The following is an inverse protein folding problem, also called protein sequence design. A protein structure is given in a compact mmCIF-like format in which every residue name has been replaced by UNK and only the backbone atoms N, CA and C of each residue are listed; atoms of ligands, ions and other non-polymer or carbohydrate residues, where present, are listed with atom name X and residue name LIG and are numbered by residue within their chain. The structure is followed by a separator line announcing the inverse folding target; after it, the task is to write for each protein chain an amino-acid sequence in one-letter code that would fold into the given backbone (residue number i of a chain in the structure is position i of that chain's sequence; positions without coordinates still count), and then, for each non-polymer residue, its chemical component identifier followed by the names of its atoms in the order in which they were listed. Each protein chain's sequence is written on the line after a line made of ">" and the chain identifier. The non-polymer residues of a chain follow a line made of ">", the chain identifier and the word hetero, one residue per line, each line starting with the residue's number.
data_IF_205756130014
#
_entry.id   IF_205756130014
#
_cell.length_a   1.000
_cell.length_b   1.000
_cell.length_c   1.000
_cell.angle_alpha   90.00
_cell.angle_beta   90.00
_cell.angle_gamma   90.00
#
_symmetry.space_group_name_H-M   'P 1'
#
loop_
_entity.id
_entity.type
_entity.pdbx_description
1 polymer ?
#
# COMPACT_ATOMS: atom_id res chain seq x y z
N UNK A 1 -2.97 3.81 -45.75
CA UNK A 1 -2.48 2.92 -45.08
C UNK A 1 -2.68 1.38 -44.99
N UNK A 2 -2.35 0.74 -45.24
CA UNK A 2 -3.02 -0.82 -44.94
C UNK A 2 -2.99 -1.01 -43.09
N UNK A 3 -3.92 -1.02 -42.56
CA UNK A 3 -4.25 -1.64 -41.29
C UNK A 3 -3.72 -2.58 -40.70
N UNK A 4 -2.86 -1.79 -39.38
CA UNK A 4 -1.81 -3.09 -38.84
C UNK A 4 -2.71 -3.49 -38.11
N UNK A 5 -3.17 -4.87 -37.97
CA UNK A 5 -4.32 -5.56 -37.42
C UNK A 5 -3.50 -5.81 -36.32
N UNK A 6 -2.06 -5.66 -35.75
CA UNK A 6 -1.54 -6.34 -34.39
C UNK A 6 -1.92 -4.83 -33.58
N UNK A 7 -1.54 -3.61 -34.49
CA UNK A 7 -1.70 -2.40 -33.45
C UNK A 7 -2.93 -2.20 -33.27
N UNK A 8 -3.87 -2.27 -34.01
CA UNK A 8 -5.47 -2.56 -34.11
C UNK A 8 -6.12 -3.18 -32.64
N UNK A 9 -5.24 -4.37 -32.68
CA UNK A 9 -5.75 -5.36 -31.72
C UNK A 9 -5.22 -4.78 -30.33
N UNK A 10 -3.56 -4.68 -30.11
CA UNK A 10 -3.61 -3.82 -29.67
C UNK A 10 -3.94 -2.81 -28.17
N UNK A 11 -4.33 -1.64 -29.15
CA UNK A 11 -4.86 -0.68 -28.94
C UNK A 11 -6.95 -0.93 -28.57
N UNK A 12 -7.36 -1.96 -28.74
CA UNK A 12 -8.88 -2.14 -28.87
C UNK A 12 -8.47 -2.92 -27.39
N UNK A 13 -7.71 -3.45 -26.87
CA UNK A 13 -6.93 -4.50 -25.67
C UNK A 13 -7.34 -3.07 -24.61
N UNK A 14 -5.86 -2.10 -24.91
CA UNK A 14 -5.57 -1.44 -24.15
C UNK A 14 -7.17 -0.28 -23.58
N UNK A 15 -7.76 -0.22 -24.46
CA UNK A 15 -8.81 0.83 -24.22
C UNK A 15 -9.99 -0.02 -23.39
N UNK A 16 -9.99 -1.30 -23.92
CA UNK A 16 -10.78 -2.26 -22.92
C UNK A 16 -10.53 -2.21 -21.49
N UNK A 17 -8.99 -2.07 -21.29
CA UNK A 17 -8.17 -2.70 -19.72
C UNK A 17 -8.69 -1.28 -19.24
N UNK A 18 -8.38 -0.31 -19.99
CA UNK A 18 -8.42 1.34 -19.15
C UNK A 18 -9.79 1.34 -18.78
N UNK A 19 -11.20 0.73 -19.30
CA UNK A 19 -12.62 0.80 -19.42
C UNK A 19 -12.84 0.00 -18.08
N UNK A 20 -11.59 -1.25 -18.03
CA UNK A 20 -12.25 -2.43 -16.67
C UNK A 20 -11.43 -2.58 -15.72
N UNK A 21 -10.38 -2.01 -16.32
CA UNK A 21 -8.90 -2.22 -15.04
C UNK A 21 -8.45 -0.67 -14.77
N UNK A 22 -8.72 -0.56 -12.95
CA UNK A 22 -8.21 0.92 -12.71
C UNK A 22 -6.71 1.06 -12.54
N UNK A 23 -6.11 -0.10 -12.14
CA UNK A 23 -4.67 -0.48 -11.89
C UNK A 23 -4.57 0.15 -13.15
N UNK A 24 -4.51 -0.47 -14.44
CA UNK A 24 -3.77 0.43 -15.82
C UNK A 24 -3.47 1.63 -16.23
N UNK A 25 -2.53 1.88 -16.27
CA UNK A 25 -1.38 3.46 -16.72
C UNK A 25 -2.04 4.29 -15.21
N UNK A 26 -2.15 3.51 -14.25
CA UNK A 26 -2.90 4.30 -12.94
C UNK A 26 -1.54 5.97 -12.48
N UNK A 27 -0.94 5.67 -12.81
CA UNK A 27 0.49 6.99 -12.71
C UNK A 27 -0.44 7.68 -14.01
N UNK A 28 -0.53 8.93 -13.66
CA UNK A 28 -1.06 10.09 -14.64
C UNK A 28 -2.42 9.77 -14.93
N UNK A 29 -3.14 8.80 -14.40
CA UNK A 29 -4.39 8.65 -14.98
C UNK A 29 -5.30 10.01 -15.19
N UNK A 30 -5.03 10.69 -14.49
CA UNK A 30 -5.99 11.83 -15.23
C UNK A 30 -5.32 12.82 -15.85
N UNK A 31 -4.40 12.51 -16.87
CA UNK A 31 -4.28 13.29 -17.94
C UNK A 31 -4.90 12.14 -19.48
N UNK A 32 -5.06 10.68 -19.21
CA UNK A 32 -6.02 10.28 -19.70
C UNK A 32 -7.12 10.48 -20.28
N UNK A 33 -7.65 11.96 -21.59
CA UNK A 33 -8.85 11.81 -21.48
C UNK A 33 -9.51 11.31 -23.13
N UNK A 34 -8.49 11.08 -23.71
CA UNK A 34 -8.55 10.29 -25.47
C UNK A 34 -7.69 9.46 -25.54
N UNK A 35 -7.73 8.26 -26.48
CA UNK A 35 -6.97 7.25 -26.94
C UNK A 35 -5.56 7.80 -27.21
N UNK A 36 -5.58 9.00 -27.98
CA UNK A 36 -4.00 9.38 -28.67
C UNK A 36 -3.36 9.60 -27.32
N UNK A 37 -4.15 9.98 -26.47
CA UNK A 37 -3.45 10.25 -24.72
C UNK A 37 -2.57 9.19 -23.98
N UNK A 38 -3.27 7.90 -23.96
CA UNK A 38 -3.06 6.97 -23.73
C UNK A 38 -1.78 6.29 -24.27
N UNK A 39 -1.60 4.47 -23.97
CA UNK A 39 -0.26 3.78 -24.54
C UNK A 39 -0.67 3.87 -25.78
N UNK A 40 0.15 4.06 -26.37
CA UNK A 40 -0.28 4.16 -28.15
C UNK A 40 1.18 3.29 -28.39
N UNK A 41 0.48 2.57 -29.49
CA UNK A 41 1.27 0.79 -30.01
C UNK A 41 1.38 1.83 -31.22
N UNK A 42 2.84 1.73 -31.95
CA UNK A 42 3.16 1.37 -33.28
C UNK A 42 4.03 0.81 -33.99
N UNK A 43 4.67 0.02 -34.96
CA UNK A 43 5.31 -0.42 -35.64
C UNK A 43 7.12 0.44 -34.83
N UNK A 44 7.91 -0.37 -34.40
CA UNK A 44 9.31 0.13 -33.92
C UNK A 44 9.63 0.96 -35.49
N UNK A 45 11.18 2.06 -35.22
CA UNK A 45 11.87 2.27 -36.24
C UNK A 45 12.93 1.65 -35.71
N UNK A 46 13.58 1.91 -37.00
CA UNK A 46 14.87 1.01 -36.86
C UNK A 46 15.87 1.33 -36.22
N UNK A 47 16.06 2.47 -35.40
CA UNK A 47 16.79 3.35 -34.92
C UNK A 47 15.95 2.61 -33.62
N UNK A 48 15.39 2.21 -32.82
CA UNK A 48 14.75 1.85 -31.37
C UNK A 48 15.16 0.34 -31.64
N UNK A 49 14.77 -0.47 -32.69
CA UNK A 49 15.28 -1.49 -32.67
C UNK A 49 17.21 -2.24 -32.82
N UNK A 50 17.54 -1.00 -33.80
CA UNK A 50 19.25 -1.09 -33.12
C UNK A 50 19.74 -1.29 -31.94
N UNK A 51 18.53 0.06 -30.78
CA UNK A 51 19.11 0.44 -29.86
C UNK A 51 19.03 -1.00 -28.93
N UNK A 52 18.09 -1.90 -28.86
CA UNK A 52 18.15 -2.61 -28.12
C UNK A 52 18.97 -3.58 -28.91
N UNK A 53 19.26 -4.22 -29.97
CA UNK A 53 19.68 -4.94 -30.40
C UNK A 53 21.32 -4.66 -29.87
N UNK A 54 21.80 -3.63 -30.12
CA UNK A 54 22.83 -2.85 -29.12
C UNK A 54 23.11 -3.27 -27.66
N UNK A 55 22.47 -3.16 -26.70
CA UNK A 55 21.97 -3.12 -25.36
C UNK A 55 21.77 -4.60 -24.95
N UNK A 56 21.41 -6.10 -25.83
CA UNK A 56 21.39 -6.92 -25.22
C UNK A 56 22.23 -7.60 -25.49
N UNK A 57 23.08 -9.08 -24.88
CA UNK A 57 24.34 -9.70 -25.30
C UNK A 57 23.14 -11.16 -25.85
N UNK A 58 21.82 -11.53 -26.11
CA UNK A 58 20.95 -12.31 -26.04
C UNK A 58 21.42 -12.30 -27.63
N UNK A 59 20.70 -13.45 -28.17
CA UNK A 59 20.35 -13.01 -29.78
C UNK A 59 19.18 -13.05 -30.21
N UNK A 60 19.39 -11.23 -29.94
CA UNK A 60 18.19 -10.12 -30.25
C UNK A 60 18.14 -9.87 -32.29
N UNK A 61 19.11 -10.57 -32.45
CA UNK A 61 19.92 -11.05 -34.04
C UNK A 61 19.09 -11.75 -34.72
N UNK A 62 18.15 -12.49 -33.97
CA UNK A 62 17.24 -13.23 -34.74
C UNK A 62 16.11 -12.43 -35.66
N UNK A 63 15.81 -12.69 -37.29
CA UNK A 63 15.06 -12.26 -37.94
C UNK A 63 13.60 -12.11 -37.27
N UNK A 64 13.14 -11.50 -36.28
CA UNK A 64 11.73 -10.99 -36.50
C UNK A 64 11.27 -10.48 -37.00
N UNK A 65 10.52 -10.71 -37.52
CA UNK A 65 9.93 -9.79 -38.95
C UNK A 65 8.86 -8.56 -38.42
N UNK A 66 8.51 -8.43 -36.96
CA UNK A 66 7.37 -7.85 -36.83
C UNK A 66 7.92 -6.88 -35.19
N UNK A 67 8.53 -5.89 -35.09
CA UNK A 67 8.80 -4.83 -34.18
C UNK A 67 8.01 -3.74 -33.61
N UNK A 68 7.31 -3.43 -32.49
CA UNK A 68 6.28 -2.66 -31.99
C UNK A 68 7.14 -1.57 -30.64
N UNK A 69 7.07 -0.29 -31.03
CA UNK A 69 7.23 0.67 -29.70
C UNK A 69 5.92 1.00 -28.78
N UNK A 70 5.93 0.81 -28.04
CA UNK A 70 4.91 1.53 -26.60
C UNK A 70 5.80 2.54 -26.02
N UNK A 71 4.79 3.88 -26.65
CA UNK A 71 5.05 4.74 -25.98
C UNK A 71 3.84 5.44 -24.78
N UNK A 72 4.18 5.85 -24.08
CA UNK A 72 3.53 6.62 -22.71
C UNK A 72 3.69 8.61 -22.89
N UNK A 73 2.74 8.96 -23.98
CA UNK A 73 2.94 10.22 -24.45
C UNK A 73 2.70 11.28 -23.54
N UNK A 74 1.94 11.14 -22.63
CA UNK A 74 2.39 12.20 -21.32
C UNK A 74 3.33 12.18 -20.45
N UNK A 75 4.38 10.54 -20.55
CA UNK A 75 4.86 10.74 -19.45
C UNK A 75 5.71 11.46 -19.65
N UNK A 76 6.56 12.38 -18.75
CA UNK A 76 7.47 13.56 -18.66
C UNK A 76 9.17 12.92 -19.45
N UNK A 77 9.62 11.37 -19.04
CA UNK A 77 10.53 11.27 -19.32
C UNK A 77 10.57 10.05 -20.24
N UNK A 78 9.95 10.64 -21.22
CA UNK A 78 9.89 10.05 -22.64
C UNK A 78 9.85 8.71 -23.12
N UNK A 79 9.02 7.89 -22.06
CA UNK A 79 9.16 6.37 -21.83
C UNK A 79 8.45 5.63 -22.85
N UNK A 80 9.45 4.43 -23.45
CA UNK A 80 9.11 4.22 -24.52
C UNK A 80 9.65 2.56 -24.06
N UNK A 81 8.77 1.98 -24.71
CA UNK A 81 9.38 -0.06 -24.79
C UNK A 81 9.58 -0.18 -26.51
N UNK A 82 10.53 -0.99 -26.74
CA UNK A 82 10.66 -1.61 -28.15
C UNK A 82 10.62 -3.29 -27.91
N UNK A 83 9.41 -3.60 -28.37
CA UNK A 83 9.05 -4.75 -28.30
C UNK A 83 9.12 -5.69 -29.48
N UNK A 84 9.28 -7.28 -29.97
CA UNK A 84 8.87 -8.05 -30.68
C UNK A 84 7.62 -8.48 -30.55
N UNK A 85 7.00 -8.39 -31.89
CA UNK A 85 5.81 -9.50 -31.31
C UNK A 85 5.49 -10.65 -31.96
N UNK A 86 5.26 -11.79 -31.62
CA UNK A 86 5.22 -13.02 -32.96
C UNK A 86 3.76 -13.06 -33.11
N UNK A 87 2.94 -13.31 -33.82
CA UNK A 87 1.69 -14.27 -34.33
C UNK A 87 1.68 -15.70 -34.75
N UNK A 88 0.46 -16.32 -34.56
CA UNK A 88 0.40 -18.02 -34.72
C UNK A 88 0.44 -17.90 -36.42
N UNK A 89 1.21 -18.85 -36.46
CA UNK A 89 2.12 -19.10 -37.63
C UNK A 89 0.48 -19.71 -39.27
N UNK A 90 0.30 -18.89 -39.62
CA UNK A 90 -0.69 -19.06 -40.87
C UNK A 90 -1.62 -17.66 -40.87
N UNK A 91 -1.63 -16.51 -39.50
CA UNK A 91 -2.53 -15.43 -38.95
C UNK A 91 -2.33 -14.32 -40.08
N UNK A 92 -2.92 -14.54 -41.59
CA UNK A 92 -3.25 -13.23 -42.39
C UNK A 92 -4.57 -12.42 -42.19
N UNK A 93 -5.22 -12.37 -41.04
CA UNK A 93 -5.91 -11.87 -40.79
C UNK A 93 -6.34 -11.09 -39.78
N UNK A 94 -7.38 -10.14 -39.18
CA UNK A 94 -7.75 -9.94 -37.65
C UNK A 94 -7.22 -10.98 -36.60
N UNK A 95 -6.42 -10.23 -35.99
CA UNK A 95 -6.13 -11.13 -35.05
C UNK A 95 -6.08 -10.66 -33.52
N UNK A 96 -6.52 -11.63 -32.29
CA UNK A 96 -7.16 -11.20 -31.12
C UNK A 96 -5.52 -10.65 -30.14
N UNK A 97 -5.48 -9.86 -29.85
CA UNK A 97 -4.45 -9.93 -28.36
C UNK A 97 -4.06 -11.18 -27.62
N UNK A 98 -4.87 -11.61 -27.29
CA UNK A 98 -4.57 -13.46 -26.54
C UNK A 98 -4.05 -14.23 -27.47
N UNK A 99 -3.54 -14.02 -28.79
CA UNK A 99 -3.12 -14.69 -29.56
C UNK A 99 -1.56 -14.31 -30.03
N UNK A 100 -1.77 -13.79 -29.47
CA UNK A 100 -0.01 -12.25 -29.66
C UNK A 100 1.23 -12.87 -28.57
N UNK A 101 2.64 -13.25 -28.74
CA UNK A 101 3.27 -13.33 -28.03
C UNK A 101 4.41 -12.07 -27.88
N UNK A 102 4.47 -11.15 -26.65
CA UNK A 102 5.78 -10.05 -26.79
C UNK A 102 6.90 -11.30 -26.48
N UNK A 103 8.13 -10.56 -26.86
CA UNK A 103 9.30 -10.81 -26.91
C UNK A 103 10.33 -9.58 -26.57
N UNK A 104 10.30 -9.84 -24.92
CA UNK A 104 11.14 -8.52 -24.53
C UNK A 104 12.59 -9.54 -24.13
N UNK A 105 13.87 -8.26 -24.44
CA UNK A 105 14.89 -9.01 -24.37
C UNK A 105 15.72 -7.98 -23.34
N UNK A 106 16.27 -8.35 -22.07
CA UNK A 106 16.88 -7.73 -20.78
C UNK A 106 18.31 -7.91 -21.29
N UNK A 107 19.32 -7.61 -20.22
CA UNK A 107 20.43 -7.59 -20.52
C UNK A 107 21.23 -8.85 -20.79
N UNK A 108 20.75 -9.89 -19.72
CA UNK A 108 21.03 -10.62 -20.04
C UNK A 108 19.96 -12.24 -20.43
N UNK A 109 18.91 -11.78 -19.94
CA UNK A 109 17.98 -12.93 -20.74
C UNK A 109 16.64 -12.47 -21.58
N UNK A 110 15.87 -13.16 -22.25
CA UNK A 110 15.05 -13.24 -22.95
C UNK A 110 13.68 -13.90 -22.37
N UNK A 111 12.60 -12.74 -22.21
CA UNK A 111 11.75 -13.08 -21.60
C UNK A 111 10.48 -13.22 -23.21
N UNK A 112 9.68 -14.34 -22.54
CA UNK A 112 8.32 -14.39 -23.95
C UNK A 112 7.40 -14.73 -23.05
N UNK A 113 6.26 -13.93 -23.26
CA UNK A 113 5.05 -14.17 -22.39
C UNK A 113 3.72 -13.77 -23.46
N UNK A 114 2.32 -14.37 -23.04
CA UNK A 114 1.34 -13.57 -23.64
C UNK A 114 0.95 -12.17 -23.32
N UNK A 115 0.63 -11.30 -24.35
CA UNK A 115 0.94 -9.95 -25.03
C UNK A 115 -0.28 -9.24 -23.81
N UNK A 116 -1.26 -9.75 -23.53
CA UNK A 116 -1.95 -9.21 -22.30
C UNK A 116 -1.35 -9.36 -20.96
N UNK A 117 -1.00 -10.51 -20.95
CA UNK A 117 -0.19 -10.39 -19.52
C UNK A 117 1.18 -9.86 -19.31
N UNK A 118 1.72 -9.42 -21.02
CA UNK A 118 2.78 -8.37 -20.64
C UNK A 118 2.62 -6.96 -20.42
N UNK A 119 1.29 -6.62 -21.29
CA UNK A 119 0.83 -5.46 -20.98
C UNK A 119 0.62 -4.95 -19.35
N UNK A 120 -0.48 -6.10 -19.07
CA UNK A 120 -0.67 -6.07 -17.54
C UNK A 120 0.59 -5.96 -16.58
N UNK A 121 1.57 -6.60 -16.43
CA UNK A 121 2.77 -6.63 -15.65
C UNK A 121 3.42 -5.61 -15.56
N UNK A 122 3.84 -4.85 -17.35
CA UNK A 122 4.65 -3.73 -17.39
C UNK A 122 3.90 -2.61 -16.66
N UNK A 123 2.04 -2.54 -17.19
CA UNK A 123 1.77 -1.15 -16.97
C UNK A 123 0.67 -0.79 -15.82
N UNK A 124 0.00 -2.13 -15.24
CA UNK A 124 -0.40 -1.70 -14.04
C UNK A 124 0.53 -1.97 -13.03
N UNK A 125 0.35 -1.04 -12.43
CA UNK A 125 1.48 -0.18 -10.90
C UNK A 125 0.68 -1.43 -9.65
N UNK A 126 1.33 -2.60 -10.11
CA UNK A 126 1.51 -3.46 -9.09
C UNK A 126 3.24 -3.68 -8.52
N UNK A 127 4.05 -3.14 -8.75
CA UNK A 127 5.58 -3.40 -8.05
C UNK A 127 5.43 -2.63 -6.61
N UNK A 128 5.17 -1.84 -6.27
CA UNK A 128 5.03 -1.00 -4.75
C UNK A 128 3.75 -1.04 -4.36
N UNK A 129 2.60 -1.92 -3.92
CA UNK A 129 1.79 -2.16 -3.16
C UNK A 129 2.16 -1.59 -1.83
N UNK A 130 2.47 -0.92 -1.59
CA UNK A 130 2.80 -0.37 -0.37
C UNK A 130 1.41 -0.22 0.67
N UNK A 131 0.40 -0.89 0.40
CA UNK A 131 -0.52 -1.24 1.92
C UNK A 131 -1.65 -2.05 0.64
N UNK A 132 -2.37 -2.93 2.17
CA UNK A 132 -3.23 -3.88 1.14
C UNK A 132 -4.51 -3.55 1.02
N UNK A 133 -4.33 -2.44 0.47
CA UNK A 133 -5.44 -1.08 -0.57
C UNK A 133 -6.32 -2.32 -1.61
N UNK A 134 -7.27 -1.46 -1.90
CA UNK A 134 -7.73 -2.19 -3.33
C UNK A 134 -7.27 -1.52 -4.42
N UNK A 135 -6.85 -0.08 -4.13
CA UNK A 135 -5.88 0.94 -4.67
C UNK A 135 -4.87 1.04 -4.31
N UNK A 136 -3.49 1.97 -4.69
CA UNK A 136 -2.43 2.30 -3.96
C UNK A 136 -3.08 4.14 -3.68
N UNK A 137 -2.64 4.82 -2.87
CA UNK A 137 -2.95 5.98 -2.13
C UNK A 137 -2.71 7.10 -3.70
N UNK A 138 -1.52 6.82 -4.53
CA UNK A 138 -1.40 7.61 -5.70
C UNK A 138 -2.84 7.24 -6.96
N UNK A 139 -3.15 6.21 -6.91
CA UNK A 139 -4.31 5.61 -7.30
C UNK A 139 -5.87 6.45 -6.82
N UNK A 140 -6.36 6.30 -5.58
CA UNK A 140 -7.04 7.10 -5.13
C UNK A 140 -6.85 8.84 -5.76
N UNK A 141 -5.44 9.51 -5.18
CA UNK A 141 -4.93 10.80 -5.62
C UNK A 141 -5.63 11.04 -7.38
N UNK A 142 -5.15 9.99 -8.06
CA UNK A 142 -5.11 9.85 -9.61
C UNK A 142 -6.69 9.88 -9.60
N UNK A 143 -7.37 9.27 -9.63
CA UNK A 143 -9.03 8.97 -9.45
C UNK A 143 -9.66 10.14 -8.99
N UNK A 144 -8.69 11.00 -7.80
CA UNK A 144 -9.85 12.14 -7.65
C UNK A 144 -9.68 13.18 -8.43
N UNK A 145 -8.60 13.74 -8.88
CA UNK A 145 -7.76 14.39 -9.51
C UNK A 145 -8.79 14.40 -11.72
N UNK A 146 -9.04 12.87 -11.54
CA UNK A 146 -9.56 12.74 -12.62
C UNK A 146 -10.92 13.36 -12.89
N UNK A 147 -11.84 12.68 -11.59
CA UNK A 147 -13.42 13.09 -11.14
C UNK A 147 -13.50 14.84 -11.33
N UNK A 148 -12.62 15.46 -10.55
CA UNK A 148 -12.45 16.81 -10.22
C UNK A 148 -12.35 17.85 -11.90
N UNK A 149 -11.65 16.56 -12.86
CA UNK A 149 -11.10 17.51 -14.23
C UNK A 149 -12.10 16.99 -15.63
N UNK A 150 -13.06 15.97 -15.30
CA UNK A 150 -14.08 15.79 -16.04
C UNK A 150 -15.45 16.57 -16.36
N UNK A 151 -15.97 17.30 -15.33
CA UNK A 151 -17.00 17.92 -15.46
C UNK A 151 -18.19 17.20 -16.02
N UNK A 152 -18.18 15.43 -15.99
CA UNK A 152 -19.38 14.76 -16.82
C UNK A 152 -20.13 13.91 -15.57
N UNK A 153 -21.55 13.84 -15.69
CA UNK A 153 -22.02 13.19 -14.34
C UNK A 153 -22.62 12.13 -15.36
N UNK A 154 -22.25 10.79 -14.87
CA UNK A 154 -22.75 9.57 -14.97
C UNK A 154 -24.06 8.89 -14.05
N UNK A 155 -24.62 8.11 -14.46
CA UNK A 155 -26.06 7.31 -13.62
C UNK A 155 -24.97 6.54 -13.05
N UNK A 156 -24.91 6.40 -12.09
CA UNK A 156 -23.98 5.49 -11.19
C UNK A 156 -24.86 3.84 -10.92
N UNK A 157 -25.93 3.84 -10.98
CA UNK A 157 -26.63 2.33 -11.55
C UNK A 157 -26.61 1.88 -12.95
N UNK A 158 -26.43 2.87 -13.57
CA UNK A 158 -25.78 2.33 -15.17
C UNK A 158 -24.59 1.79 -15.44
N UNK A 159 -23.64 1.55 -14.25
CA UNK A 159 -22.49 1.63 -14.51
C UNK A 159 -22.42 0.07 -13.97
N UNK A 160 -20.96 -1.21 -14.37
CA UNK A 160 -21.47 -2.48 -13.96
C UNK A 160 -20.81 -2.36 -12.51
N UNK A 161 -20.83 -3.50 -11.37
CA UNK A 161 -20.73 -3.75 -10.06
C UNK A 161 -19.83 -2.73 -9.33
N UNK A 162 -18.42 -3.40 -10.30
CA UNK A 162 -17.34 -3.58 -10.01
C UNK A 162 -16.27 -1.86 -10.31
N UNK A 163 -17.09 -1.39 -11.25
CA UNK A 163 -16.64 0.15 -11.22
C UNK A 163 -17.96 0.96 -9.63
N UNK A 164 -18.88 0.22 -9.42
CA UNK A 164 -19.71 1.12 -8.84
C UNK A 164 -19.21 0.86 -7.47
N UNK A 165 -18.35 -0.22 -6.77
CA UNK A 165 -17.68 -0.61 -6.01
C UNK A 165 -16.62 0.42 -5.59
N UNK A 166 -16.09 0.39 -6.79
CA UNK A 166 -14.50 1.42 -6.28
C UNK A 166 -15.23 2.50 -6.33
N UNK A 167 -16.24 3.69 -6.72
CA UNK A 167 -16.39 4.91 -6.31
C UNK A 167 -17.27 4.69 -5.20
N UNK A 168 -17.62 3.77 -4.45
CA UNK A 168 -18.18 3.43 -3.46
C UNK A 168 -16.76 3.54 -2.41
N UNK A 169 -15.93 2.69 -2.71
CA UNK A 169 -14.61 2.98 -1.70
C UNK A 169 -13.91 4.43 -1.67
N UNK A 170 -14.35 4.81 -3.22
CA UNK A 170 -13.35 6.33 -2.69
C UNK A 170 -14.02 7.40 -2.48
N UNK A 171 -15.41 7.22 -2.16
CA UNK A 171 -16.29 8.10 -1.33
C UNK A 171 -16.28 8.38 0.29
N UNK A 172 -16.13 6.49 0.83
CA UNK A 172 -16.00 6.57 2.16
C UNK A 172 -14.86 6.16 2.29
N UNK A 173 -13.30 6.72 1.54
CA UNK A 173 -11.93 6.39 1.80
C UNK A 173 -11.78 4.90 1.98
N UNK A 174 -10.25 5.16 1.58
CA UNK A 174 -9.86 3.28 1.76
C UNK A 174 -9.32 2.87 3.50
N UNK A 175 -9.20 3.75 4.28
CA UNK A 175 -8.90 3.76 5.37
C UNK A 175 -10.21 4.43 6.58
N UNK A 176 -10.67 3.75 7.13
CA UNK A 176 -11.78 3.62 8.29
C UNK A 176 -11.13 3.87 9.73
N UNK A 177 -11.75 4.56 10.63
CA UNK A 177 -11.35 4.90 12.47
C UNK A 177 -12.42 3.97 13.22
N UNK A 178 -12.51 2.40 13.35
CA UNK A 178 -13.74 2.10 13.79
C UNK A 178 -14.37 2.58 15.21
N UNK A 179 -15.26 3.21 15.66
CA UNK A 179 -15.59 3.33 16.89
C UNK A 179 -16.57 2.83 17.41
N UNK A 180 -17.16 2.36 18.64
CA UNK A 180 -18.26 1.85 19.35
C UNK A 180 -19.25 2.56 20.25
N UNK A 181 -20.81 2.22 19.69
CA UNK A 181 -21.60 3.11 20.08
C UNK A 181 -22.63 1.97 20.51
N UNK A 182 -23.50 2.83 21.58
CA UNK A 182 -24.46 2.24 22.68
C UNK A 182 -26.00 2.36 21.40
N UNK A 183 -26.46 1.85 21.53
CA UNK A 183 -27.90 1.57 20.38
C UNK A 183 -29.01 1.76 21.27
N UNK A 184 -30.45 2.37 21.27
CA UNK A 184 -31.40 2.41 21.69
C UNK A 184 -32.00 1.09 22.73
N UNK A 185 -31.38 0.08 22.33
CA UNK A 185 -31.85 -1.23 22.37
C UNK A 185 -30.74 -1.36 23.44
N UNK A 186 -29.70 -0.74 24.12
CA UNK A 186 -28.43 -0.82 25.19
C UNK A 186 -27.77 -2.15 24.44
N UNK A 187 -27.31 -2.41 22.97
CA UNK A 187 -26.62 -3.09 22.13
C UNK A 187 -25.49 -2.37 22.06
N UNK A 188 -24.22 -3.03 22.05
CA UNK A 188 -23.20 -2.26 21.43
C UNK A 188 -23.23 -2.76 19.68
N UNK A 189 -22.62 -1.67 19.21
CA UNK A 189 -22.18 -1.96 18.07
C UNK A 189 -20.90 -1.58 17.06
N UNK A 190 -20.36 -2.15 16.16
CA UNK A 190 -18.74 -1.31 16.05
C UNK A 190 -19.74 -0.68 14.68
N UNK A 191 -18.78 0.75 14.47
CA UNK A 191 -19.11 1.47 13.45
C UNK A 191 -17.86 1.90 12.64
N UNK A 192 -17.76 2.50 11.61
CA UNK A 192 -16.55 2.82 10.80
C UNK A 192 -15.89 4.29 11.58
N UNK A 193 -16.56 4.81 12.05
CA UNK A 193 -16.26 6.05 13.44
C UNK A 193 -16.52 7.48 13.01
N UNK A 194 -15.84 8.36 13.39
CA UNK A 194 -15.62 9.68 13.08
C UNK A 194 -14.05 10.35 12.45
N UNK A 195 -13.57 9.07 11.84
CA UNK A 195 -12.19 9.67 11.19
C UNK A 195 -11.05 10.04 12.80
N UNK A 196 -9.98 10.70 12.88
CA UNK A 196 -8.91 10.74 13.25
C UNK A 196 -7.62 12.07 12.98
N UNK A 197 -7.96 12.96 13.71
CA UNK A 197 -6.92 14.30 13.33
C UNK A 197 -6.75 14.73 14.47
N UNK A 198 -5.05 15.67 14.58
CA UNK A 198 -4.92 16.22 15.40
C UNK A 198 -5.20 17.59 15.49
N UNK A 199 -5.98 18.11 14.67
CA UNK A 199 -6.35 19.60 14.32
C UNK A 199 -5.41 20.66 14.50
N UNK A 200 -3.96 19.91 14.33
CA UNK A 200 -3.29 21.67 14.56
C UNK A 200 -2.82 21.34 13.00
N UNK A 201 -3.38 22.55 12.17
CA UNK A 201 -2.89 23.01 11.04
C UNK A 201 -1.33 23.40 10.38
N UNK A 202 -0.99 24.17 11.70
CA UNK A 202 0.71 24.26 11.76
C UNK A 202 1.50 23.24 12.16
N UNK A 203 0.93 22.35 12.25
CA UNK A 203 2.28 21.00 11.91
C UNK A 203 3.02 21.30 10.68
N UNK A 204 3.93 20.77 10.74
CA UNK A 204 4.85 21.68 9.18
C UNK A 204 6.32 20.25 9.51
N UNK A 205 6.05 19.46 8.29
CA UNK A 205 7.08 18.76 8.24
C UNK A 205 7.18 17.19 8.95
N UNK A 206 7.82 16.80 10.26
CA UNK A 206 7.78 15.57 10.21
C UNK A 206 7.00 15.11 11.86
N UNK A 207 6.48 16.06 12.03
CA UNK A 207 5.34 16.11 13.38
C UNK A 207 4.16 15.73 12.44
N UNK A 208 3.61 15.98 11.33
CA UNK A 208 2.12 15.46 11.13
C UNK A 208 2.32 14.41 10.65
N UNK A 209 1.10 13.40 11.19
CA UNK A 209 0.61 12.18 10.97
C UNK A 209 -0.79 12.95 9.96
N UNK A 210 -0.57 11.88 9.03
CA UNK A 210 -1.67 12.35 8.22
C UNK A 210 -3.37 12.31 8.98
N UNK A 211 -4.16 13.28 8.70
CA UNK A 211 -5.35 13.36 9.28
C UNK A 211 -6.11 12.10 8.93
N UNK A 212 -7.14 11.60 8.74
CA UNK A 212 -8.13 10.42 8.65
C UNK A 212 -9.22 11.43 8.62
N UNK A 213 -10.07 11.64 7.62
CA UNK A 213 -11.44 12.20 7.24
C UNK A 213 -12.59 11.49 7.55
N UNK A 214 -13.07 11.65 8.49
CA UNK A 214 -14.62 11.09 8.66
C UNK A 214 -15.00 10.29 7.32
N UNK A 215 -15.57 9.56 7.58
CA UNK A 215 -15.99 8.31 6.48
C UNK A 215 -17.23 9.28 5.89
N UNK A 216 -17.29 9.40 4.50
CA UNK A 216 -18.59 10.23 3.47
C UNK A 216 -19.77 9.27 3.60
N UNK A 217 -20.80 9.08 4.59
CA UNK A 217 -21.49 7.96 4.69
C UNK A 217 -23.23 8.38 3.76
N UNK A 218 -22.58 9.77 3.49
CA UNK A 218 -23.84 10.13 2.55
C UNK A 218 -24.52 9.46 1.37
N UNK A 219 -23.37 8.78 0.59
CA UNK A 219 -23.81 8.28 -0.73
C UNK A 219 -24.37 6.86 -0.08
N UNK A 220 -24.55 6.31 1.34
CA UNK A 220 -25.82 5.37 1.21
C UNK A 220 -27.12 5.49 1.89
N UNK A 221 -27.33 7.03 2.13
CA UNK A 221 -28.56 7.36 1.66
C UNK A 221 -29.60 7.86 0.48
N UNK A 222 -28.71 7.28 -0.54
CA UNK A 222 -29.40 7.82 -2.22
C UNK A 222 -30.59 6.45 -2.12
N UNK A 223 -30.58 5.41 -2.15
CA UNK A 223 -31.67 4.08 -2.44
C UNK A 223 -30.86 3.50 -1.65
N UNK A 224 -32.15 2.21 -1.51
CA UNK A 224 -31.87 0.94 -0.64
C UNK A 224 -30.37 0.13 -1.55
N UNK A 225 -30.68 0.27 -2.81
CA UNK A 225 -29.82 -0.67 -3.47
C UNK A 225 -28.26 0.01 -3.09
N UNK A 226 -28.16 0.82 -3.20
CA UNK A 226 -26.60 1.67 -2.82
C UNK A 226 -26.49 1.76 -1.59
N UNK A 227 -27.18 1.57 -0.15
CA UNK A 227 -26.79 1.51 0.51
C UNK A 227 -26.51 0.25 1.15
N UNK A 228 -26.96 -1.02 0.78
CA UNK A 228 -26.72 -2.53 0.40
C UNK A 228 -25.16 -2.72 -0.12
N UNK A 229 -25.10 -2.45 -1.59
CA UNK A 229 -23.73 -2.48 -2.32
C UNK A 229 -22.53 -1.51 -1.37
N UNK A 230 -22.95 -0.04 -1.05
CA UNK A 230 -21.77 0.76 -0.51
C UNK A 230 -21.47 -0.44 1.28
N UNK A 231 -22.61 -0.22 1.79
CA UNK A 231 -22.21 -0.69 2.88
C UNK A 231 -21.13 -2.35 2.92
N UNK A 232 -21.52 -3.05 1.97
CA UNK A 232 -20.95 -4.15 1.49
C UNK A 232 -19.56 -3.87 1.38
N UNK A 233 -19.31 -2.44 0.56
CA UNK A 233 -17.60 -2.47 0.23
C UNK A 233 -17.07 -1.97 1.71
N UNK A 234 -17.76 -0.58 2.17
CA UNK A 234 -17.21 0.23 3.77
C UNK A 234 -16.60 -1.08 4.82
N UNK A 235 -17.48 -2.34 4.15
CA UNK A 235 -16.97 -3.49 5.06
C UNK A 235 -15.96 -3.88 5.27
N UNK A 236 -16.04 -4.73 3.49
CA UNK A 236 -15.01 -5.82 3.20
C UNK A 236 -13.50 -4.88 2.72
N UNK A 237 -13.56 -3.92 2.54
CA UNK A 237 -12.62 -3.41 1.46
C UNK A 237 -11.76 -2.12 1.90
N UNK A 238 -12.51 -1.60 3.20
CA UNK A 238 -11.94 -0.42 4.04
C UNK A 238 -10.83 -1.08 5.28
N UNK A 239 -9.54 -1.04 5.40
CA UNK A 239 -8.99 -0.81 6.26
C UNK A 239 -9.56 0.02 7.25
N UNK A 240 -9.54 -0.87 8.59
CA UNK A 240 -9.93 -0.68 9.54
C UNK A 240 -8.79 -0.33 10.49
N UNK A 241 -8.57 1.13 10.93
CA UNK A 241 -7.67 1.38 11.99
C UNK A 241 -7.97 1.58 12.97
N UNK A 242 -7.14 0.48 14.64
CA UNK A 242 -6.86 0.71 15.81
C UNK A 242 -5.92 1.32 16.01
N UNK A 243 -6.21 2.75 16.47
CA UNK A 243 -4.92 3.30 16.89
C UNK A 243 -5.15 3.54 18.37
N UNK A 244 -3.70 3.42 19.09
CA UNK A 244 -3.65 3.95 20.29
C UNK A 244 -2.96 5.28 20.61
N UNK A 245 -2.79 6.12 19.33
CA UNK A 245 -2.64 7.22 19.77
C UNK A 245 -3.93 8.47 19.66
N UNK A 246 -3.70 9.13 20.95
CA UNK A 246 -4.93 10.13 21.07
C UNK A 246 -4.75 11.37 20.63
N UNK A 247 -5.85 11.88 19.65
CA UNK A 247 -5.69 12.88 18.71
C UNK A 247 -7.13 13.55 19.61
N UNK A 248 -7.12 15.00 19.62
CA UNK A 248 -8.35 15.92 19.70
C UNK A 248 -9.84 15.00 19.01
N UNK A 249 -9.35 14.82 17.46
CA UNK A 249 -10.62 14.06 17.14
C UNK A 249 -10.16 12.43 16.88
N UNK A 250 -10.94 11.76 17.30
CA UNK A 250 -10.71 10.55 16.84
C UNK A 250 -11.75 9.55 17.81
N UNK A 251 -11.53 8.15 17.97
CA UNK A 251 -12.90 7.27 18.46
C UNK A 251 -13.31 7.33 19.75
N UNK A 252 -14.25 8.02 20.23
CA UNK A 252 -14.76 7.84 21.36
C UNK A 252 -14.65 6.91 22.76
N UNK A 253 -14.23 5.52 22.00
CA UNK A 253 -13.81 4.38 23.01
C UNK A 253 -12.52 4.02 22.72
N UNK A 254 -11.42 4.04 23.44
CA UNK A 254 -10.38 3.35 23.30
C UNK A 254 -9.77 1.89 22.44
N UNK A 255 -8.82 1.79 21.99
CA UNK A 255 -8.80 0.38 21.38
C UNK A 255 -8.79 -0.03 22.43
N UNK A 256 -8.54 -0.53 23.51
CA UNK A 256 -8.50 -1.39 24.35
C UNK A 256 -10.12 -2.00 24.60
N UNK A 257 -11.04 -0.45 24.78
CA UNK A 257 -12.35 -1.19 25.07
C UNK A 257 -13.02 -1.50 23.74
N UNK A 258 -12.79 -1.00 23.19
CA UNK A 258 -13.13 -1.98 21.83
C UNK A 258 -12.86 -3.33 21.18
N UNK A 259 -11.63 -3.28 21.86
CA UNK A 259 -11.12 -5.23 21.59
C UNK A 259 -11.32 -6.20 22.77
N UNK A 260 -11.70 -5.42 23.60
CA UNK A 260 -12.73 -5.85 25.41
C UNK A 260 -14.14 -6.16 25.05
N UNK A 261 -14.73 -5.65 24.36
CA UNK A 261 -16.28 -5.43 23.93
C UNK A 261 -15.98 -6.28 22.45
N UNK A 262 -14.95 -6.55 21.69
CA UNK A 262 -15.90 -7.68 21.00
C UNK A 262 -16.25 -8.44 20.58
N UNK A 263 -16.34 -9.56 21.77
CA UNK A 263 -17.22 -10.38 21.67
C UNK A 263 -19.06 -10.63 21.79
N UNK A 264 -19.04 -9.05 22.60
CA UNK A 264 -20.13 -8.40 22.66
C UNK A 264 -21.21 -7.79 21.89
N UNK A 265 -20.43 -7.00 20.82
CA UNK A 265 -20.98 -6.24 19.95
C UNK A 265 -21.11 -7.12 18.71
N UNK A 266 -22.33 -6.40 18.09
CA UNK A 266 -23.00 -6.73 17.05
C UNK A 266 -22.17 -6.02 15.60
N UNK A 267 -21.62 -7.22 14.79
CA UNK A 267 -20.83 -6.41 13.70
C UNK A 267 -21.09 -7.01 12.35
N UNK A 268 -20.79 -6.79 11.02
CA UNK A 268 -20.57 -7.37 9.76
C UNK A 268 -19.81 -8.23 9.90
N UNK A 269 -19.64 -9.46 9.43
CA UNK A 269 -18.74 -10.89 9.49
C UNK A 269 -17.70 -10.18 8.77
N UNK A 270 -17.27 -9.55 7.59
CA UNK A 270 -16.29 -8.72 7.11
C UNK A 270 -15.78 -7.70 7.57
N UNK A 271 -16.34 -6.74 8.63
CA UNK A 271 -15.55 -5.63 8.91
C UNK A 271 -14.29 -5.42 9.69
N UNK A 272 -13.93 -6.85 9.97
CA UNK A 272 -12.49 -7.19 10.24
C UNK A 272 -11.91 -7.63 9.76
N UNK A 273 -12.20 -7.82 8.29
CA UNK A 273 -11.62 -8.32 7.50
C UNK A 273 -9.96 -7.91 6.67
N UNK A 274 -10.26 -6.66 7.11
CA UNK A 274 -8.36 -5.55 6.67
C UNK A 274 -8.39 -4.71 8.23
N UNK A 275 -7.58 -5.32 8.58
CA UNK A 275 -6.85 -4.17 9.98
C UNK A 275 -5.82 -3.63 9.54
N UNK A 276 -5.54 -2.68 10.46
CA UNK A 276 -4.63 -1.22 10.72
C UNK A 276 -3.86 -1.47 12.00
N UNK A 277 -3.08 -1.66 12.37
CA UNK A 277 -2.65 -1.54 13.78
C UNK A 277 -1.76 -0.09 13.42
N UNK A 278 -2.16 0.31 14.82
CA UNK A 278 -1.40 2.26 14.93
C UNK A 278 -1.11 2.24 16.35
N UNK A 279 0.59 2.28 16.43
CA UNK A 279 0.58 1.74 18.08
C UNK A 279 2.57 2.87 17.93
N UNK A 280 2.71 3.79 19.18
CA UNK A 280 3.85 3.36 19.62
C UNK A 280 5.10 2.40 19.79
N UNK A 281 6.14 2.50 19.81
CA UNK A 281 7.24 1.65 19.62
C UNK A 281 6.61 0.73 21.43
N UNK A 282 6.59 1.47 22.26
CA UNK A 282 6.86 0.79 23.74
C UNK A 282 4.93 -0.38 23.30
N UNK A 283 3.62 0.41 22.92
CA UNK A 283 2.47 -0.62 22.68
C UNK A 283 2.79 -1.95 21.59
N UNK A 284 3.38 -1.36 20.54
CA UNK A 284 4.00 -2.41 19.93
C UNK A 284 4.80 -3.65 20.63
N UNK A 285 5.83 -3.13 21.83
CA UNK A 285 6.40 -4.22 22.30
C UNK A 285 5.62 -4.36 23.18
N UNK A 286 4.55 -4.23 23.99
CA UNK A 286 3.80 -4.94 24.97
C UNK A 286 2.33 -5.17 24.55
N UNK A 287 2.67 -5.41 23.10
CA UNK A 287 0.85 -6.25 22.17
C UNK A 287 1.95 -7.37 21.33
N UNK A 288 3.35 -7.31 21.92
CA UNK A 288 4.35 -8.90 21.76
C UNK A 288 4.61 -9.48 23.27
N UNK A 289 3.44 -8.90 23.97
CA UNK A 289 4.13 -9.66 25.71
C UNK A 289 5.36 -8.75 26.52
N UNK A 290 6.38 -7.89 25.64
CA UNK A 290 7.64 -7.41 26.15
C UNK A 290 6.97 -6.40 27.17
N UNK A 291 7.75 -6.01 28.25
CA UNK A 291 7.80 -4.98 28.39
C UNK A 291 8.94 -4.34 29.52
N UNK A 292 10.34 -3.68 28.64
CA UNK A 292 10.99 -3.47 29.33
C UNK A 292 11.02 -2.33 30.90
N UNK A 293 12.34 -2.96 31.75
CA UNK A 293 12.18 -2.54 32.82
C UNK A 293 13.98 -3.05 32.70
N UNK A 294 14.65 -1.55 33.64
CA UNK A 294 15.68 -1.65 34.42
C UNK A 294 16.60 -2.86 34.84
N UNK A 295 17.58 -3.19 34.05
CA UNK A 295 18.05 -4.45 33.94
C UNK A 295 17.70 -5.35 33.41
N UNK A 296 16.45 -5.53 32.79
CA UNK A 296 15.52 -6.42 32.06
C UNK A 296 15.03 -5.99 30.86
N UNK A 297 15.43 -5.72 30.19
CA UNK A 297 15.32 -5.30 28.63
C UNK A 297 14.18 -6.17 27.79
N UNK A 298 14.32 -6.95 27.78
CA UNK A 298 13.25 -8.06 26.96
C UNK A 298 12.12 -8.67 28.38
N UNK A 299 11.82 -8.36 29.59
CA UNK A 299 11.01 -8.96 30.15
C UNK A 299 9.36 -9.41 29.77
N UNK A 300 9.22 -10.25 29.80
CA UNK A 300 7.87 -11.23 29.52
C UNK A 300 6.83 -9.96 30.64
N UNK A 301 5.90 -9.40 30.12
CA UNK A 301 4.88 -8.77 30.94
C UNK A 301 3.27 -9.20 30.06
N UNK A 302 2.02 -9.79 31.08
CA UNK A 302 1.20 -10.18 30.71
C UNK A 302 -0.21 -9.08 30.86
N UNK A 303 0.25 -7.79 30.89
CA UNK A 303 -0.82 -7.02 31.36
C UNK A 303 -1.26 -6.49 30.56
N UNK A 304 -1.45 -6.44 28.90
CA UNK A 304 -1.92 -5.65 27.65
C UNK A 304 -3.22 -6.50 27.40
N UNK A 305 -4.20 -5.47 27.34
CA UNK A 305 -5.63 -6.52 27.52
C UNK A 305 -6.29 -6.58 26.24
N UNK A 306 -5.21 -6.29 24.68
CA UNK A 306 -5.40 -6.75 23.27
C UNK A 306 -3.95 -7.51 22.83
N UNK A 307 -3.75 -9.29 23.18
CA UNK A 307 -2.37 -9.54 22.90
C UNK A 307 -2.68 -9.58 21.18
N UNK A 308 -1.21 -9.87 20.65
CA UNK A 308 -0.78 -10.04 19.29
C UNK A 308 -1.67 -11.56 19.24
N UNK A 309 -2.24 -12.71 20.20
CA UNK A 309 -2.63 -13.57 20.16
C UNK A 309 -4.44 -13.51 19.87
N UNK A 310 -4.54 -12.76 20.32
CA UNK A 310 -6.13 -12.15 20.17
C UNK A 310 -6.79 -12.22 18.54
N UNK A 311 -5.83 -12.05 18.12
CA UNK A 311 -6.26 -11.86 16.31
C UNK A 311 -6.78 -13.21 16.01
N UNK A 312 -5.83 -14.34 16.98
CA UNK A 312 -6.53 -15.68 16.22
C UNK A 312 -7.77 -15.60 16.66
N UNK A 313 -8.97 -14.87 17.40
CA UNK A 313 -10.22 -15.13 17.39
C UNK A 313 -10.77 -14.39 16.05
N UNK A 314 -10.42 -13.84 15.50
CA UNK A 314 -11.03 -12.96 14.21
C UNK A 314 -10.99 -14.01 12.99
N UNK A 315 -12.38 -14.55 12.66
CA UNK A 315 -12.50 -15.41 11.55
C UNK A 315 -12.13 -14.85 10.36
N UNK A 316 -12.49 -13.96 10.13
CA UNK A 316 -12.53 -13.22 8.68
C UNK A 316 -11.17 -12.75 8.07
N UNK A 317 -10.70 -12.72 8.96
CA UNK A 317 -9.26 -11.60 8.96
C UNK A 317 -8.07 -11.87 7.98
N UNK A 318 -8.06 -11.41 7.22
CA UNK A 318 -6.96 -11.35 5.27
C UNK A 318 -6.09 -10.90 6.05
N UNK A 319 -5.87 -9.50 5.86
CA UNK A 319 -4.93 -8.94 5.92
C UNK A 319 -4.70 -7.55 7.22
N UNK A 320 -3.32 -7.85 7.60
CA UNK A 320 -3.00 -7.34 8.73
C UNK A 320 -1.78 -6.47 7.73
N UNK A 321 -2.26 -4.29 8.37
CA UNK A 321 -1.06 -3.68 8.22
C UNK A 321 -0.30 -3.01 9.06
N UNK A 322 0.80 -3.39 9.59
CA UNK A 322 1.47 -2.81 11.00
C UNK A 322 1.83 -1.22 10.56
N UNK A 323 1.17 0.08 11.02
CA UNK A 323 1.64 1.07 10.63
C UNK A 323 2.57 1.84 12.14
N UNK A 324 3.73 2.33 11.64
CA UNK A 324 4.64 2.63 12.04
C UNK A 324 4.48 4.54 12.14
N UNK A 325 4.38 5.29 13.56
CA UNK A 325 4.85 6.19 13.51
C UNK A 325 6.16 6.99 13.58
N UNK A 326 6.55 8.27 12.71
CA UNK A 326 7.83 8.67 13.23
C UNK A 326 8.21 9.09 14.60
N UNK A 327 9.94 8.58 14.90
CA UNK A 327 10.05 8.42 16.09
C UNK A 327 10.03 10.43 16.36
N UNK A 328 9.86 11.34 15.82
CA UNK A 328 9.81 12.64 16.36
C UNK A 328 8.08 13.07 16.33
N UNK A 329 7.08 12.19 16.13
CA UNK A 329 5.89 12.57 16.69
C UNK A 329 5.82 12.54 17.75
N UNK A 330 4.44 13.50 18.21
CA UNK A 330 4.96 14.08 19.78
C UNK A 330 4.35 12.86 20.26
N UNK A 331 3.71 12.16 19.83
CA UNK A 331 2.91 10.73 20.67
C UNK A 331 4.17 9.79 20.42
N UNK A 332 5.15 9.62 19.87
CA UNK A 332 6.34 8.79 19.86
C UNK A 332 7.02 8.24 21.34
N UNK A 333 6.46 6.79 21.60
CA UNK A 333 7.39 6.72 22.99
C UNK A 333 8.22 5.25 22.83
N UNK A 334 9.09 6.00 23.90
CA UNK A 334 10.05 4.75 23.50
C UNK A 334 10.20 3.58 24.57
N UNK A 335 10.20 2.18 24.81
CA UNK A 335 9.98 1.38 25.85
C UNK A 335 11.61 1.94 26.61
N UNK A 336 12.24 2.04 26.02
CA UNK A 336 14.00 2.07 26.66
C UNK A 336 13.81 3.25 27.10
N UNK A 337 14.93 3.75 28.50
CA UNK A 337 15.25 4.64 28.53
C UNK A 337 16.41 5.71 27.52
N UNK A 338 16.19 6.75 28.34
CA UNK A 338 16.91 8.08 26.84
C UNK A 338 16.38 8.42 25.77
N UNK A 339 17.50 8.61 24.52
CA UNK A 339 16.50 9.03 23.61
C UNK A 339 16.32 8.03 22.55
N UNK A 340 15.09 8.79 21.87
CA UNK A 340 14.27 7.17 21.11
C UNK A 340 15.58 6.39 20.75
N UNK A 341 14.87 5.13 20.50
CA UNK A 341 15.74 3.98 20.16
C UNK A 341 15.64 4.16 18.39
N UNK A 342 16.74 3.42 17.60
CA UNK A 342 16.75 2.89 16.41
C UNK A 342 15.70 1.98 15.68
N UNK A 343 14.60 3.07 14.98
CA UNK A 343 13.60 2.68 14.42
C UNK A 343 13.31 1.27 13.72
N UNK A 344 14.61 0.95 13.08
CA UNK A 344 14.62 0.07 12.62
C UNK A 344 15.01 -1.14 13.05
N UNK A 345 15.45 -1.23 14.15
CA UNK A 345 16.52 -1.82 15.46
C UNK A 345 14.54 -2.52 15.93
N UNK A 346 14.16 -1.60 16.66
CA UNK A 346 12.76 -2.21 17.63
C UNK A 346 11.87 -3.05 16.62
N UNK A 347 11.61 -2.23 15.70
CA UNK A 347 10.80 -2.57 14.58
C UNK A 347 11.57 -3.82 14.21
N UNK A 348 12.56 -4.40 14.00
CA UNK A 348 13.45 -5.56 13.69
C UNK A 348 13.04 -6.50 15.49
N UNK A 349 12.66 -6.42 16.23
CA UNK A 349 12.26 -6.91 17.88
C UNK A 349 11.21 -7.20 18.01
N UNK A 350 10.71 -6.54 17.59
CA UNK A 350 8.76 -6.47 17.29
C UNK A 350 8.57 -7.87 16.50
N UNK A 351 8.94 -7.45 15.32
CA UNK A 351 8.88 -8.76 14.19
C UNK A 351 9.25 -9.91 14.74
N UNK A 352 10.77 -10.23 15.29
CA UNK A 352 11.21 -11.34 16.15
C UNK A 352 10.29 -12.02 16.73
N UNK A 353 10.12 -11.16 17.96
CA UNK A 353 9.05 -11.56 19.15
C UNK A 353 8.00 -11.91 18.33
N UNK A 354 7.13 -11.24 17.98
CA UNK A 354 6.18 -11.65 16.75
C UNK A 354 6.05 -12.52 16.35
N UNK A 355 7.00 -13.14 15.60
CA UNK A 355 7.11 -14.26 14.71
C UNK A 355 6.45 -15.47 14.75
N UNK A 356 6.19 -16.16 16.05
CA UNK A 356 5.31 -17.33 16.07
C UNK A 356 3.83 -16.95 15.87
N UNK A 357 3.54 -16.11 16.60
CA UNK A 357 1.98 -15.89 16.69
C UNK A 357 1.71 -15.59 14.80
N UNK A 358 2.30 -14.25 14.35
CA UNK A 358 2.31 -14.24 12.95
C UNK A 358 2.20 -15.02 12.51
N UNK A 359 3.50 -16.22 11.83
CA UNK A 359 3.66 -17.33 11.39
C UNK A 359 2.26 -18.42 11.32
N UNK A 360 2.14 -18.56 12.58
CA UNK A 360 0.66 -19.05 13.13
C UNK A 360 -0.36 -18.36 12.10
N UNK A 361 -0.79 -17.47 12.60
CA UNK A 361 -2.30 -16.70 11.51
C UNK A 361 -1.52 -16.85 10.08
N UNK A 362 -0.55 -16.81 9.52
CA UNK A 362 -0.17 -17.04 8.60
C UNK A 362 -0.61 -18.24 7.84
N UNK A 363 0.12 -19.65 8.67
CA UNK A 363 -0.32 -20.93 8.23
C UNK A 363 -1.92 -21.35 8.25
N UNK A 364 -2.43 -20.84 9.36
CA UNK A 364 -3.95 -20.98 9.61
C UNK A 364 -5.02 -20.65 8.84
N UNK A 365 -4.53 -18.94 8.60
CA UNK A 365 -5.58 -17.94 8.04
C UNK A 365 -5.55 -17.82 6.82
N UNK A 366 -3.73 -17.98 5.83
CA UNK A 366 -3.46 -17.20 5.03
C UNK A 366 -3.72 -15.74 4.59
N UNK A 367 -3.35 -14.95 6.16
CA UNK A 367 -3.43 -13.79 6.45
C UNK A 367 -2.33 -13.31 5.39
N UNK A 368 -2.45 -11.97 5.33
CA UNK A 368 -1.40 -11.50 4.21
C UNK A 368 -1.24 -9.83 4.91
N UNK A 369 0.26 -10.06 4.90
CA UNK A 369 1.00 -8.42 6.07
C UNK A 369 1.45 -7.57 4.91
N UNK A 370 1.59 -6.25 5.75
CA UNK A 370 1.45 -4.71 4.75
C UNK A 370 2.38 -4.36 6.30
N UNK A 371 2.87 -3.35 5.94
CA UNK A 371 3.55 -2.37 6.60
C UNK A 371 3.78 -0.91 5.54
N UNK A 372 2.89 0.00 6.76
CA UNK A 372 2.57 1.11 6.56
C UNK A 372 3.34 2.65 7.77
N UNK A 373 3.39 3.56 6.80
CA UNK A 373 3.57 5.27 7.94
C UNK A 373 5.46 4.98 7.83
N UNK A 374 6.15 5.65 9.19
CA UNK A 374 7.68 5.54 8.79
C UNK A 374 8.13 4.51 9.30
N UNK A 375 8.76 3.76 8.40
CA UNK A 375 9.39 2.62 8.29
C UNK A 375 10.83 2.37 6.86
N UNK A 376 11.79 2.21 7.21
CA UNK A 376 12.85 2.12 6.30
C UNK A 376 12.40 1.37 5.54
N UNK A 377 12.78 1.77 3.85
CA UNK A 377 13.06 0.54 3.19
C UNK A 377 13.29 -0.61 2.78
N UNK A 378 14.74 -0.93 3.67
CA UNK A 378 15.17 -1.93 3.77
C UNK A 378 14.28 -3.34 4.60
N UNK A 379 14.21 -2.49 6.34
CA UNK A 379 12.91 -3.29 6.70
C UNK A 379 11.77 -3.63 5.95
N UNK A 380 11.40 -2.76 5.89
CA UNK A 380 9.75 -3.17 5.27
C UNK A 380 10.37 -3.79 4.23
N UNK A 381 10.75 -4.21 2.72
CA UNK A 381 10.79 -5.16 2.47
C UNK A 381 11.33 -6.27 2.76
N UNK A 382 12.31 -6.27 3.78
CA UNK A 382 12.72 -7.72 4.15
C UNK A 382 11.36 -7.96 5.42
N UNK A 383 10.67 -7.71 5.45
CA UNK A 383 10.09 -8.16 6.60
C UNK A 383 8.27 -8.50 5.77
N UNK A 384 8.08 -7.85 5.27
CA UNK A 384 7.17 -8.20 4.23
C UNK A 384 7.63 -9.38 3.41
N UNK A 385 8.44 -9.85 2.82
CA UNK A 385 9.23 -11.12 2.42
C UNK A 385 8.59 -12.24 3.21
N UNK A 386 9.45 -11.88 4.90
CA UNK A 386 9.82 -13.04 5.34
C UNK A 386 8.14 -13.42 5.72
N UNK A 387 7.25 -12.54 6.41
CA UNK A 387 6.31 -12.81 6.75
C UNK A 387 5.20 -13.58 5.74
N UNK A 388 5.04 -12.31 4.38
CA UNK A 388 4.50 -13.40 3.70
C UNK A 388 5.09 -14.37 2.33
N UNK A 389 6.30 -15.20 2.95
CA UNK A 389 6.59 -16.03 1.98
C UNK A 389 6.08 -16.93 2.24
N UNK A 390 5.15 -17.87 1.34
CA UNK A 390 4.48 -19.38 1.69
C UNK A 390 5.42 -20.37 1.05
N UNK A 391 6.45 -20.22 0.35
CA UNK A 391 7.40 -21.10 -0.31
C UNK A 391 8.39 -21.78 0.68
N UNK A 392 8.85 -20.43 1.84
CA UNK A 392 10.20 -21.06 2.32
C UNK A 392 9.66 -20.81 3.98
N UNK A 393 10.08 -21.97 4.86
CA UNK A 393 9.96 -21.10 6.53
C UNK A 393 11.18 -20.83 6.91
N UNK A 394 11.04 -19.47 6.94
CA UNK A 394 11.83 -18.81 7.53
C UNK A 394 12.24 -18.63 9.19
N UNK A 395 11.72 -19.48 9.78
CA UNK A 395 11.63 -19.89 11.06
C UNK A 395 13.29 -19.70 11.95
N UNK A 396 14.17 -20.81 11.23
CA UNK A 396 15.36 -21.12 11.46
C UNK A 396 16.08 -19.73 11.95
N UNK A 397 15.90 -19.20 10.75
CA UNK A 397 16.49 -17.78 10.48
C UNK A 397 16.34 -16.43 11.59
N UNK A 398 14.30 -16.47 11.53
CA UNK A 398 14.21 -15.84 12.55
C UNK A 398 14.67 -15.68 14.21
N UNK A 399 14.81 -17.36 14.65
CA UNK A 399 15.26 -17.45 15.61
C UNK A 399 16.95 -17.36 15.71
N UNK A 400 17.43 -17.11 14.61
CA UNK A 400 18.87 -16.92 14.84
C UNK A 400 18.99 -15.23 15.21
N UNK A 401 17.99 -14.85 14.72
CA UNK A 401 18.30 -12.89 15.21
C UNK A 401 17.52 -12.76 16.76
N UNK A 402 16.67 -13.84 17.05
CA UNK A 402 16.43 -13.49 18.67
C UNK A 402 17.52 -13.82 18.85
N UNK A 403 17.81 -14.82 18.59
CA UNK A 403 19.32 -15.25 19.95
C UNK A 403 20.28 -14.00 19.77
N UNK A 404 20.63 -13.79 18.63
CA UNK A 404 21.54 -12.43 18.57
C UNK A 404 21.24 -11.16 19.16
N UNK A 405 19.51 -10.76 19.01
CA UNK A 405 19.11 -9.88 19.43
C UNK A 405 19.50 -10.01 20.93
N UNK A 406 19.15 -11.51 22.24
CA UNK A 406 19.00 -11.45 23.25
C UNK A 406 20.72 -11.30 23.68
N UNK A 407 21.67 -11.77 23.02
CA UNK A 407 23.29 -11.32 23.41
C UNK A 407 23.16 -10.18 23.52
N UNK A 408 22.37 -9.26 22.51
CA UNK A 408 23.29 -7.64 22.66
C UNK A 408 22.47 -6.65 23.54
N UNK A 409 21.30 -7.46 24.07
CA UNK A 409 20.68 -6.39 25.02
C UNK A 409 20.46 -6.50 26.56
N UNK A 410 21.96 -6.29 26.94
CA UNK A 410 22.47 -6.28 28.09
C UNK A 410 21.95 -5.51 29.44
N UNK A 411 21.69 -4.40 28.72
CA UNK A 411 21.23 -2.89 29.55
C UNK A 411 19.95 -2.79 29.31
N UNK A 412 18.94 -1.69 29.47
CA UNK A 412 17.62 -0.76 29.58
C UNK A 412 17.58 0.48 28.47
N UNK A 413 19.23 0.86 28.25
CA UNK A 413 19.19 1.70 27.22
C UNK A 413 18.41 1.51 25.85
N UNK A 414 18.75 2.87 25.36
CA UNK A 414 18.02 3.09 24.09
C UNK A 414 18.51 2.09 22.66
N UNK A 415 18.30 1.68 21.99
CA UNK A 415 18.97 0.65 21.10
C UNK A 415 19.53 1.90 19.80
N UNK A 416 21.03 2.14 19.97
CA UNK A 416 22.20 2.99 18.72
C UNK A 416 21.54 2.80 17.76
N UNK A 417 21.38 3.98 16.87
CA UNK A 417 20.93 4.06 15.69
C UNK A 417 22.27 3.65 14.44
N UNK A 418 22.24 2.75 13.77
CA UNK A 418 23.51 2.49 12.64
C UNK A 418 22.78 2.22 10.72
N UNK A 419 22.24 3.02 11.17
CA UNK A 419 20.95 3.46 9.55
C UNK A 419 22.10 4.39 9.18
N UNK A 420 22.02 4.51 7.64
CA UNK A 420 23.13 5.12 6.57
C UNK A 420 21.92 6.67 6.51
N UNK A 421 20.92 6.76 6.74
CA UNK A 421 20.39 7.94 7.14
C UNK A 421 19.68 7.95 8.49
N UNK A 422 19.97 8.40 9.80
CA UNK A 422 19.81 8.33 10.68
C UNK A 422 18.22 8.56 11.05
N UNK A 423 17.33 7.67 11.79
CA UNK A 423 16.20 7.59 11.84
C UNK A 423 16.05 8.87 12.86
N UNK A 424 16.51 9.63 13.53
CA UNK A 424 16.24 10.86 14.31
C UNK A 424 17.15 12.01 13.59
N UNK A 425 16.70 13.63 13.07
CA UNK A 425 18.00 14.25 12.88
C UNK A 425 18.72 13.46 11.42
N UNK A 426 18.25 12.69 11.06
CA UNK A 426 19.09 12.38 9.64
C UNK A 426 18.22 13.28 8.24
N UNK A 427 19.17 14.56 8.02
CA UNK A 427 19.27 15.54 6.39
C UNK A 427 19.48 16.70 6.99
N UNK A 428 20.66 17.19 6.68
CA UNK A 428 20.23 18.67 6.72
C UNK A 428 18.99 19.59 5.87
N UNK A 429 18.95 18.95 5.11
CA UNK A 429 17.43 19.70 3.90
C UNK A 429 16.28 20.14 5.61
N UNK A 430 15.99 19.55 6.47
CA UNK A 430 15.08 19.85 7.14
C UNK A 430 15.39 21.02 8.57
N UNK A 431 16.56 21.27 8.04
CA UNK A 431 16.77 23.17 9.23
C UNK A 431 16.37 24.19 8.51
N UNK A 432 15.23 23.88 7.45
CA UNK A 432 14.84 25.19 6.70
C UNK A 432 13.60 25.97 7.87
N UNK A 433 13.32 27.16 8.07
CA UNK A 433 12.75 28.10 8.98
C UNK A 433 11.13 27.91 8.14
N UNK A 434 9.99 27.57 8.91
CA UNK A 434 8.89 27.83 8.47
C UNK A 434 8.21 28.80 7.73
N UNK A 435 9.44 29.94 6.99
CA UNK A 435 9.05 31.04 6.32
C UNK A 435 9.61 30.67 4.99
N UNK A 436 10.58 29.66 4.97
CA UNK A 436 11.54 29.33 3.65
C UNK A 436 10.23 28.52 3.10
N UNK A 437 9.76 27.32 3.88
CA UNK A 437 8.71 26.57 3.32
C UNK A 437 7.46 27.18 2.96
N UNK A 438 7.19 28.90 3.21
CA UNK A 438 6.26 29.19 2.52
C UNK A 438 6.93 30.04 1.24
N UNK A 439 8.11 29.85 0.92
CA UNK A 439 8.69 30.56 -0.47
C UNK A 439 8.89 29.87 -1.58
N UNK A 440 9.45 28.56 -1.22
CA UNK A 440 9.70 27.42 -2.07
C UNK A 440 8.39 26.43 -2.39
N UNK A 441 8.13 26.74 -3.88
CA UNK A 441 7.10 25.76 -4.40
C UNK A 441 7.84 24.03 -4.05
N UNK A 442 6.64 23.10 -3.50
CA UNK A 442 7.39 22.21 -3.52
C UNK A 442 8.33 21.47 -2.92
N UNK A 443 9.14 22.11 -1.93
CA UNK A 443 10.11 22.99 -0.50
C UNK A 443 9.09 21.45 0.67
N UNK A 444 7.58 21.58 0.53
CA UNK A 444 6.76 21.13 1.79
C UNK A 444 6.62 19.50 1.24
N UNK A 445 6.70 19.54 0.02
CA UNK A 445 6.33 18.24 -0.31
C UNK A 445 7.17 17.30 -0.49
N UNK A 446 8.46 18.00 -0.58
CA UNK A 446 9.77 17.37 -0.64
C UNK A 446 10.49 16.69 0.74
N UNK A 447 10.07 17.59 1.88
CA UNK A 447 10.23 16.99 3.05
C UNK A 447 9.24 16.50 3.66
N UNK A 448 7.89 16.50 3.17
CA UNK A 448 7.19 15.08 3.49
C UNK A 448 7.20 14.01 2.77
N UNK A 449 7.77 14.41 2.09
CA UNK A 449 8.09 12.85 1.08
C UNK A 449 9.78 12.36 1.76
N UNK A 450 10.32 13.06 1.90
CA UNK A 450 11.85 12.44 2.57
C UNK A 450 11.59 12.21 4.40
N UNK A 451 10.60 12.81 4.58
CA UNK A 451 9.88 12.12 6.16
C UNK A 451 9.28 10.91 6.00
N UNK A 452 8.30 10.57 4.83
CA UNK A 452 7.55 9.62 4.78
C UNK A 452 8.47 8.11 4.03
N UNK A 453 9.04 8.72 3.23
CA UNK A 453 9.94 7.36 2.21
C UNK A 453 10.60 6.78 3.28
N UNK A 454 11.52 7.19 3.91
CA UNK A 454 12.02 6.53 4.87
C UNK A 454 13.18 5.69 3.99
N UNK A 455 13.44 6.81 3.04
CA UNK A 455 14.81 5.82 2.13
C UNK A 455 16.20 5.74 3.31
N UNK A 456 16.46 4.59 2.82
CA UNK A 456 18.00 3.95 3.31
C UNK A 456 19.18 4.54 2.78
#
# INVERSE_FOLDING_TARGET
>A
MPVNFIVSALHDFIQNERKTNFSFLSRYSHFYKRQEDLLVVSSANIEDIEAVRRSTVCDATTDYDDWYTFIEPRRSDGFARTVAILKPPGSNGPVHVDDLRVVEFGKKNMNECGAAAWIRDTYCTAADDMYAMRFSKMQYDEQNLWWQGTDQAFRLLALPLEMREAIYLQIIGPVVVPDMVVQSDMRKKLVLGKGHSFEDRSRVGRRVDPDIQRPNMTIMRICKQVNEEATTVANRDTLKRFTRLRAPIGPQKSMTDIWHNLPFVSMPVNFLRKLQLEMCARDYLEFCGIRPLPGQPLRQSVTFPFTLSSLNSLKNLDTIDFRFIGPEHNLADCPWKGPHSCQKKWIDLFFVAAWDALNMLKGSKGVKYSMSGCIKNSARHQWMRLLNDRSVDHTAGVKAMERRMQATMTDDASLECECTNPCIGGSGLFQVEPFELRLIEGLQAELDRAYWDFED
#
